data_IF_350870582936
#
_entry.id   IF_350870582936
#
_cell.length_a   1.000
_cell.length_b   1.000
_cell.length_c   1.000
_cell.angle_alpha   90.00
_cell.angle_beta   90.00
_cell.angle_gamma   90.00
#
_symmetry.space_group_name_H-M   'P 1'
#
loop_
_entity.id
_entity.type
_entity.pdbx_description
1 polymer ?
#
# COMPACT_ATOMS: atom_id res chain seq x y z
N UNK A 1 -10.58 -4.09 -30.93
CA UNK A 1 -12.40 -3.73 -30.60
C UNK A 1 -12.74 -2.43 -29.61
N UNK A 2 -13.40 -2.02 -29.69
CA UNK A 2 -14.09 -1.04 -28.29
C UNK A 2 -14.37 -1.53 -27.38
N UNK A 3 -13.27 -1.61 -26.09
CA UNK A 3 -14.48 -2.63 -25.23
C UNK A 3 -15.47 -1.40 -24.59
N UNK A 4 -16.48 -2.01 -24.03
CA UNK A 4 -17.63 -1.15 -23.51
C UNK A 4 -17.86 -1.37 -22.59
N UNK A 5 -18.63 -0.73 -21.52
CA UNK A 5 -19.08 -1.71 -20.40
C UNK A 5 -20.48 -0.91 -19.78
N UNK A 6 -21.51 -1.48 -19.29
CA UNK A 6 -22.89 -1.44 -18.84
C UNK A 6 -22.58 -0.78 -17.67
N UNK A 7 -23.62 0.36 -17.68
CA UNK A 7 -24.05 1.62 -16.61
C UNK A 7 -24.98 1.20 -15.95
N UNK A 8 -24.78 1.29 -14.85
CA UNK A 8 -25.67 0.75 -13.50
C UNK A 8 -26.25 2.14 -12.93
N UNK A 9 -27.76 1.77 -12.64
CA UNK A 9 -28.27 3.52 -11.82
C UNK A 9 -27.63 2.98 -10.49
N UNK A 10 -28.72 3.69 -9.44
CA UNK A 10 -28.58 3.36 -8.34
C UNK A 10 -29.16 2.09 -7.89
N UNK A 11 -30.31 2.01 -8.27
CA UNK A 11 -31.20 0.70 -7.99
C UNK A 11 -30.45 -0.61 -8.70
N UNK A 12 -29.59 -0.77 -9.11
CA UNK A 12 -29.25 -1.64 -10.00
C UNK A 12 -29.20 -2.34 -11.41
N UNK A 13 -30.64 -1.10 -11.69
CA UNK A 13 -30.79 -1.20 -12.88
C UNK A 13 -29.62 -0.77 -14.21
N UNK A 14 -29.96 -1.60 -15.58
CA UNK A 14 -28.72 -0.66 -16.44
C UNK A 14 -29.43 0.29 -17.21
N UNK A 15 -29.36 1.29 -17.16
CA UNK A 15 -29.12 3.13 -18.00
C UNK A 15 -28.63 2.92 -19.11
N UNK A 16 -27.39 2.26 -19.85
CA UNK A 16 -26.59 2.44 -20.69
C UNK A 16 -25.23 1.58 -20.77
N UNK A 17 -24.32 2.07 -22.02
CA UNK A 17 -23.76 1.59 -21.92
C UNK A 17 -22.55 2.73 -22.18
N UNK A 18 -21.20 2.57 -22.02
CA UNK A 18 -19.75 3.33 -21.73
C UNK A 18 -19.08 2.67 -22.93
N UNK A 19 -18.26 3.94 -23.51
CA UNK A 19 -17.08 3.27 -24.33
C UNK A 19 -15.52 4.00 -22.99
N UNK A 20 -15.09 2.48 -22.89
CA UNK A 20 -13.81 2.42 -22.18
C UNK A 20 -12.72 2.85 -22.95
N UNK A 21 -12.09 3.58 -21.89
CA UNK A 21 -10.43 4.44 -22.32
C UNK A 21 -9.83 3.27 -22.74
N UNK A 22 -8.89 2.93 -23.53
CA UNK A 22 -7.74 2.17 -23.63
C UNK A 22 -6.67 1.88 -22.76
N UNK A 23 -6.74 2.42 -22.00
CA UNK A 23 -6.35 1.84 -20.35
C UNK A 23 -6.60 0.99 -20.56
N UNK A 24 -7.87 0.23 -19.94
CA UNK A 24 -8.66 -0.72 -19.46
C UNK A 24 -7.91 -1.72 -20.62
N UNK A 25 -7.76 -1.86 -21.95
CA UNK A 25 -7.00 -2.51 -22.67
C UNK A 25 -5.16 -3.07 -22.33
N UNK A 26 -4.62 -2.17 -21.49
CA UNK A 26 -3.69 -2.71 -21.03
C UNK A 26 -3.30 -3.91 -20.80
N UNK A 27 -2.24 -4.44 -21.26
CA UNK A 27 -1.99 -6.21 -20.57
C UNK A 27 -1.61 -5.93 -19.38
N UNK A 28 -1.81 -7.09 -18.34
CA UNK A 28 -0.99 -6.96 -17.28
C UNK A 28 0.05 -6.96 -16.78
N UNK A 29 0.70 -6.39 -16.13
CA UNK A 29 2.01 -6.49 -15.69
C UNK A 29 2.51 -6.46 -14.30
N UNK A 30 2.33 -7.51 -13.54
CA UNK A 30 2.77 -7.54 -11.93
C UNK A 30 3.78 -7.43 -11.84
N UNK A 31 4.68 -7.54 -12.60
CA UNK A 31 6.29 -6.98 -12.31
C UNK A 31 6.27 -5.65 -11.82
N UNK A 32 5.45 -4.96 -13.13
CA UNK A 32 5.85 -3.31 -13.17
C UNK A 32 5.30 -2.72 -11.72
N UNK A 33 4.18 -3.77 -11.48
CA UNK A 33 2.90 -3.32 -10.35
C UNK A 33 3.61 -3.20 -9.09
N UNK A 34 4.02 -4.19 -8.88
CA UNK A 34 5.07 -4.71 -7.35
C UNK A 34 5.85 -3.61 -7.58
N UNK A 35 6.66 -3.64 -8.13
CA UNK A 35 8.21 -2.26 -8.25
C UNK A 35 7.35 -0.97 -7.84
N UNK A 36 6.38 -0.51 -8.77
CA UNK A 36 5.51 1.19 -8.61
C UNK A 36 4.81 0.97 -6.87
N UNK A 37 4.17 -0.07 -6.73
CA UNK A 37 3.74 -0.43 -5.25
C UNK A 37 4.95 -0.16 -3.78
N UNK A 38 5.83 -0.95 -4.37
CA UNK A 38 7.41 -0.33 -3.50
C UNK A 38 8.18 0.78 -3.55
N UNK A 39 7.73 1.22 -4.95
CA UNK A 39 8.26 3.27 -4.52
C UNK A 39 7.11 3.79 -3.54
N UNK A 40 5.87 3.70 -4.05
CA UNK A 40 4.95 4.52 -3.23
C UNK A 40 4.80 3.68 -1.72
N UNK A 41 5.10 3.02 -1.70
CA UNK A 41 5.15 2.49 -0.44
C UNK A 41 6.36 3.08 0.62
N UNK A 42 7.52 3.37 -0.32
CA UNK A 42 8.61 3.56 0.35
C UNK A 42 8.61 5.27 0.83
N UNK A 43 7.73 5.80 0.24
CA UNK A 43 7.52 7.50 0.67
C UNK A 43 6.77 7.59 1.68
N UNK A 44 6.18 6.42 2.44
CA UNK A 44 5.62 6.42 3.79
C UNK A 44 6.61 5.90 5.38
N UNK A 45 7.58 5.85 5.23
CA UNK A 45 8.76 5.07 5.54
C UNK A 45 9.15 6.32 6.20
N UNK A 46 9.02 6.31 7.85
CA UNK A 46 9.82 7.63 8.16
C UNK A 46 11.28 7.33 8.63
N UNK A 47 11.94 8.03 7.89
CA UNK A 47 13.56 8.02 8.27
C UNK A 47 13.99 7.83 9.51
N UNK A 48 14.79 6.99 9.67
CA UNK A 48 15.63 6.59 11.16
C UNK A 48 17.00 7.03 10.95
N UNK A 49 16.99 7.46 12.37
CA UNK A 49 18.34 8.06 12.62
C UNK A 49 19.09 7.80 13.67
N UNK A 50 20.14 7.48 14.52
CA UNK A 50 20.79 7.31 16.04
C UNK A 50 21.92 8.13 15.52
N UNK A 51 22.22 8.52 17.26
CA UNK A 51 23.84 8.99 17.25
C UNK A 51 25.08 7.99 16.54
N UNK A 52 25.55 8.57 16.05
CA UNK A 52 27.12 7.72 15.11
C UNK A 52 28.01 7.26 16.26
N UNK A 53 28.17 7.94 17.41
CA UNK A 53 29.10 8.04 17.99
C UNK A 53 28.15 7.02 19.53
N UNK A 54 27.29 6.71 19.54
CA UNK A 54 26.54 5.44 20.46
C UNK A 54 27.71 4.52 20.79
N UNK A 55 27.98 3.99 21.96
CA UNK A 55 28.91 2.94 22.11
C UNK A 55 30.45 3.07 21.54
N UNK A 56 30.63 4.32 21.23
CA UNK A 56 31.94 4.82 20.52
C UNK A 56 32.68 5.89 21.32
N UNK A 57 31.59 6.75 22.18
CA UNK A 57 32.56 7.38 23.13
C UNK A 57 33.24 7.01 24.61
N UNK A 58 34.32 6.40 24.36
CA UNK A 58 34.77 6.23 25.51
C UNK A 58 36.08 6.04 25.50
N UNK A 59 36.89 6.06 26.28
CA UNK A 59 38.35 5.80 26.34
C UNK A 59 39.24 4.67 26.51
N UNK A 60 38.18 3.66 25.58
CA UNK A 60 38.84 2.45 26.09
C UNK A 60 40.07 2.21 24.73
N UNK A 61 40.97 1.73 25.07
CA UNK A 61 42.03 1.54 24.05
C UNK A 61 42.13 0.01 23.62
N UNK A 62 42.64 -0.70 22.43
CA UNK A 62 42.84 -1.46 21.73
C UNK A 62 44.68 -1.82 22.19
N UNK A 63 44.80 -2.71 22.99
CA UNK A 63 46.41 -3.24 23.66
C UNK A 63 46.64 -4.24 22.49
N UNK A 64 48.00 -3.68 21.42
CA UNK A 64 48.45 -4.50 20.25
C UNK A 64 49.61 -5.54 21.03
N UNK A 65 49.53 -6.80 20.37
CA UNK A 65 50.26 -7.61 20.58
C UNK A 65 52.12 -7.05 20.35
N UNK A 66 52.39 -5.92 19.54
CA UNK A 66 53.24 -5.62 19.49
C UNK A 66 54.02 -4.42 20.57
N UNK A 67 53.28 -4.16 21.55
CA UNK A 67 53.67 -3.56 23.07
C UNK A 67 54.26 -4.09 23.46
N UNK A 68 54.85 -3.47 25.06
CA UNK A 68 55.70 -4.06 25.67
C UNK A 68 55.06 -5.54 26.79
N UNK A 69 56.25 -6.42 27.37
CA UNK A 69 55.78 -7.78 27.16
C UNK A 69 54.59 -7.22 28.36
N UNK A 70 54.83 -6.54 29.52
CA UNK A 70 53.67 -6.42 30.77
C UNK A 70 52.43 -5.81 30.49
N UNK A 71 51.84 -6.00 28.59
CA UNK A 71 50.92 -5.23 28.63
C UNK A 71 50.16 -6.21 27.54
N UNK A 72 51.23 -7.13 27.17
CA UNK A 72 50.69 -8.14 26.33
C UNK A 72 49.90 -9.31 26.87
N UNK A 73 50.22 -9.67 28.16
CA UNK A 73 49.65 -10.74 28.89
C UNK A 73 49.02 -10.71 30.13
N UNK A 74 47.33 -10.20 29.41
CA UNK A 74 46.42 -9.24 30.38
C UNK A 74 45.55 -10.38 31.31
N UNK A 75 45.37 -11.92 30.09
CA UNK A 75 44.63 -13.29 30.88
C UNK A 75 43.28 -12.73 30.35
N UNK A 76 42.75 -12.04 29.04
CA UNK A 76 41.81 -11.11 28.80
C UNK A 76 41.56 -11.40 27.23
N UNK A 77 40.65 -11.64 26.50
CA UNK A 77 40.01 -10.92 25.45
C UNK A 77 40.60 -10.18 24.57
N UNK A 78 40.58 -10.24 23.68
CA UNK A 78 41.63 -9.02 23.02
C UNK A 78 40.50 -7.93 22.35
N UNK A 79 39.95 -7.15 23.34
CA UNK A 79 38.92 -6.00 23.01
C UNK A 79 39.58 -4.83 23.45
N UNK A 80 38.86 -3.76 23.12
CA UNK A 80 39.39 -2.32 23.29
C UNK A 80 39.11 -2.19 25.05
N UNK A 81 39.70 -1.88 25.87
CA UNK A 81 39.82 -1.76 27.42
C UNK A 81 39.60 -0.16 27.97
N UNK A 82 39.15 -0.21 28.60
CA UNK A 82 39.08 1.35 29.62
C UNK A 82 40.56 0.96 30.46
N UNK A 83 41.11 2.00 30.44
CA UNK A 83 42.36 2.16 31.29
C UNK A 83 42.23 1.83 32.92
N UNK A 84 41.49 2.26 33.38
CA UNK A 84 41.14 2.37 34.47
C UNK A 84 40.47 1.11 35.09
N UNK A 85 39.27 0.67 34.53
CA UNK A 85 38.18 -0.19 35.06
C UNK A 85 38.84 -1.94 34.27
N UNK A 86 39.67 -1.53 33.42
CA UNK A 86 39.63 -2.64 32.37
C UNK A 86 38.77 -3.37 31.36
N UNK A 87 37.31 -2.81 31.24
CA UNK A 87 36.28 -3.12 31.23
C UNK A 87 36.59 -2.84 29.68
N UNK A 88 35.68 -4.45 28.66
CA UNK A 88 35.85 -4.08 27.62
C UNK A 88 34.30 -3.18 27.11
N UNK A 89 35.06 -2.36 25.70
CA UNK A 89 34.36 -1.67 25.62
C UNK A 89 34.24 -1.40 23.71
N UNK A 90 33.44 -0.46 23.68
CA UNK A 90 33.18 -0.10 21.76
C UNK A 90 32.93 -1.22 20.69
N UNK A 91 33.79 -2.31 21.14
CA UNK A 91 33.38 -3.64 20.79
C UNK A 91 31.77 -4.03 20.55
N UNK A 92 31.13 -4.56 19.53
CA UNK A 92 29.34 -4.72 19.72
C UNK A 92 28.99 -5.65 20.35
N UNK A 93 29.84 -6.81 20.88
CA UNK A 93 29.40 -7.68 21.89
C UNK A 93 29.65 -7.29 23.47
N UNK A 94 29.96 -6.19 23.94
CA UNK A 94 30.27 -5.79 24.97
C UNK A 94 29.42 -5.05 25.38
N UNK A 95 29.40 -4.84 26.60
CA UNK A 95 27.99 -4.02 27.40
C UNK A 95 28.31 -2.47 27.03
N UNK A 96 27.09 -1.97 26.52
CA UNK A 96 27.07 -0.41 26.02
C UNK A 96 28.09 -0.30 25.03
N UNK A 97 28.36 -1.11 23.97
CA UNK A 97 29.33 -0.78 23.10
C UNK A 97 28.57 -0.68 21.76
N UNK A 98 29.39 -0.11 20.98
CA UNK A 98 28.52 0.07 19.46
C UNK A 98 27.45 -0.76 18.94
N UNK A 99 26.24 -0.68 18.14
CA UNK A 99 25.80 -1.26 17.37
C UNK A 99 26.39 -1.49 16.01
N UNK A 100 26.90 -3.02 15.22
CA UNK A 100 27.50 -3.37 14.49
C UNK A 100 27.00 -2.45 12.98
N UNK A 101 25.90 -2.65 13.05
CA UNK A 101 24.99 -2.07 11.88
C UNK A 101 23.85 -0.81 12.26
N UNK A 102 24.16 -0.15 12.58
CA UNK A 102 23.20 1.02 12.93
C UNK A 102 22.37 1.54 12.09
N UNK A 103 21.17 2.36 12.46
CA UNK A 103 20.49 2.82 11.22
C UNK A 103 21.33 3.99 11.11
N UNK A 104 21.49 4.60 9.43
CA UNK A 104 22.15 5.82 9.51
C UNK A 104 21.05 6.34 8.60
N UNK A 105 21.67 7.80 8.90
CA UNK A 105 20.33 9.13 8.40
C UNK A 105 20.74 9.34 7.21
N UNK A 106 21.88 9.35 6.35
CA UNK A 106 22.10 8.98 5.04
C UNK A 106 21.34 7.45 3.79
N UNK A 107 20.80 6.74 4.60
CA UNK A 107 20.13 5.68 4.27
C UNK A 107 19.06 5.97 3.11
N UNK A 108 19.35 5.83 1.86
CA UNK A 108 18.75 6.19 0.73
C UNK A 108 17.31 5.16 1.02
N UNK A 109 15.84 5.25 1.99
CA UNK A 109 14.64 4.53 1.92
C UNK A 109 13.83 4.65 0.94
N UNK A 110 14.20 6.04 0.46
CA UNK A 110 12.72 6.42 -0.67
C UNK A 110 12.99 5.74 -2.26
N UNK A 111 12.53 5.06 -2.75
CA UNK A 111 12.75 4.20 -3.89
C UNK A 111 12.10 5.12 -5.64
N UNK A 112 13.05 5.52 -6.18
CA UNK A 112 12.74 5.89 -7.32
C UNK A 112 12.47 5.17 -8.51
N UNK A 113 11.62 5.76 -9.46
CA UNK A 113 10.87 4.69 -10.32
C UNK A 113 10.69 5.95 -11.33
N UNK A 114 11.13 5.71 -12.83
CA UNK A 114 10.75 7.10 -14.18
C UNK A 114 9.31 6.81 -14.18
N UNK A 115 8.98 7.99 -14.68
CA UNK A 115 7.34 8.05 -15.00
C UNK A 115 7.05 7.65 -15.79
N UNK A 116 7.70 6.99 -17.16
CA UNK A 116 6.65 6.38 -17.75
C UNK A 116 6.31 5.35 -17.21
N UNK A 117 7.28 4.38 -16.22
CA UNK A 117 7.14 3.06 -15.76
C UNK A 117 6.13 3.23 -15.08
N UNK A 118 5.63 4.34 -13.69
CA UNK A 118 4.99 4.54 -13.06
C UNK A 118 3.38 4.85 -13.92
N UNK A 119 3.53 5.52 -14.76
CA UNK A 119 1.98 5.49 -15.66
C UNK A 119 1.95 4.20 -16.38
N UNK A 120 2.60 2.96 -16.58
CA UNK A 120 2.48 1.91 -17.18
C UNK A 120 2.18 1.34 -16.29
N UNK A 121 2.55 0.92 -14.65
CA UNK A 121 2.02 0.50 -13.93
C UNK A 121 0.67 0.35 -12.98
N UNK A 122 0.04 2.24 -13.49
CA UNK A 122 -0.96 2.62 -13.09
C UNK A 122 -2.12 2.20 -14.21
N UNK A 123 -2.00 2.00 -15.69
CA UNK A 123 -2.71 1.36 -16.34
C UNK A 123 -3.07 0.19 -16.26
N UNK A 124 -1.69 -0.69 -16.19
CA UNK A 124 -1.71 -2.18 -15.78
C UNK A 124 -2.71 -2.40 -14.64
N UNK A 125 -2.66 -1.03 -13.92
CA UNK A 125 -3.16 -1.98 -12.47
C UNK A 125 -4.72 -0.95 -12.61
N UNK A 126 -5.69 -0.51 -13.27
CA UNK A 126 -6.87 -0.28 -14.03
C UNK A 126 -7.20 -1.47 -14.73
N UNK A 127 -6.53 -2.19 -15.87
CA UNK A 127 -6.77 -2.74 -16.97
C UNK A 127 -7.54 -3.77 -15.93
N UNK A 128 -6.44 -4.41 -15.07
CA UNK A 128 -6.46 -5.77 -13.83
C UNK A 128 -8.13 -5.11 -13.01
N UNK A 129 -8.36 -4.03 -12.95
CA UNK A 129 -9.98 -4.19 -12.17
C UNK A 129 -11.38 -4.68 -13.13
N UNK A 130 -10.94 -4.66 -14.86
CA UNK A 130 -11.92 -5.28 -15.57
C UNK A 130 -11.78 -6.80 -15.82
N UNK A 131 -10.76 -7.28 -15.16
CA UNK A 131 -10.57 -8.72 -15.15
C UNK A 131 -10.90 -9.39 -14.03
N UNK A 132 -12.42 -10.27 -14.90
CA UNK A 132 -13.01 -10.80 -13.56
C UNK A 132 -12.08 -11.77 -12.92
N UNK A 133 -11.48 -12.68 -13.90
CA UNK A 133 -10.59 -13.75 -13.21
C UNK A 133 -9.81 -13.21 -12.26
N UNK A 134 -8.84 -12.03 -12.72
CA UNK A 134 -7.74 -11.36 -12.15
C UNK A 134 -8.84 -11.10 -10.45
N UNK A 135 -9.96 -9.93 -10.16
CA UNK A 135 -10.19 -10.37 -9.40
C UNK A 135 -10.97 -11.22 -8.47
N UNK A 136 -11.26 -11.92 -8.97
CA UNK A 136 -11.90 -13.31 -7.98
C UNK A 136 -10.72 -13.87 -7.53
N UNK A 137 -9.29 -14.14 -8.18
CA UNK A 137 -7.90 -14.90 -7.80
C UNK A 137 -7.16 -13.82 -6.54
N UNK A 138 -7.55 -12.62 -6.57
CA UNK A 138 -7.02 -12.13 -5.35
C UNK A 138 -8.08 -12.02 -3.94
N UNK A 139 -9.00 -12.64 -4.62
CA UNK A 139 -10.21 -13.57 -3.25
C UNK A 139 -10.95 -12.30 -2.85
N UNK A 140 -11.42 -11.64 -3.57
CA UNK A 140 -12.93 -10.48 -3.77
C UNK A 140 -14.03 -11.43 -3.82
N UNK A 141 -14.99 -11.33 -3.53
CA UNK A 141 -16.80 -12.11 -4.18
C UNK A 141 -16.93 -11.21 -4.99
N UNK A 142 -17.58 -12.11 -6.31
CA UNK A 142 -17.49 -11.29 -7.53
C UNK A 142 -18.55 -11.95 -8.46
N UNK A 143 -19.44 -12.82 -7.93
CA UNK A 143 -20.72 -13.87 -8.13
C UNK A 143 -21.54 -13.38 -8.57
N UNK A 144 -22.39 -12.55 -7.49
CA UNK A 144 -23.46 -11.61 -7.53
C UNK A 144 -23.38 -10.11 -8.90
N UNK A 145 -21.59 -9.76 -8.94
CA UNK A 145 -21.30 -9.03 -9.84
C UNK A 145 -21.83 -9.10 -10.85
N UNK A 146 -22.83 -8.14 -11.68
CA UNK A 146 -23.19 -8.08 -13.06
C UNK A 146 -22.18 -8.04 -14.19
N UNK A 147 -21.40 -6.83 -14.05
CA UNK A 147 -20.35 -7.17 -15.06
C UNK A 147 -19.01 -6.35 -14.38
N UNK A 148 -17.99 -6.39 -14.92
CA UNK A 148 -17.04 -5.49 -14.68
C UNK A 148 -16.05 -5.32 -15.33
N UNK A 149 -15.75 -4.12 -15.85
CA UNK A 149 -15.90 -2.78 -14.81
C UNK A 149 -16.97 -2.60 -14.13
N UNK A 150 -17.31 -2.19 -13.09
CA UNK A 150 -18.80 -2.48 -12.56
C UNK A 150 -18.63 -0.31 -12.65
N UNK A 151 -19.76 0.39 -13.52
CA UNK A 151 -19.53 1.38 -13.73
C UNK A 151 -21.26 1.75 -12.53
N UNK A 152 -21.15 2.93 -12.66
CA UNK A 152 -22.36 3.81 -11.75
C UNK A 152 -23.03 5.06 -12.21
N UNK A 153 -23.68 5.65 -12.23
CA UNK A 153 -24.01 6.78 -13.21
C UNK A 153 -23.80 7.40 -12.22
N UNK A 154 -23.65 9.17 -13.05
CA UNK A 154 -23.48 10.03 -11.79
C UNK A 154 -23.55 10.84 -10.65
N UNK A 155 -25.22 10.62 -10.54
CA UNK A 155 -26.09 10.37 -9.28
C UNK A 155 -25.65 9.84 -7.96
N UNK A 156 -25.23 8.56 -8.33
CA UNK A 156 -24.82 8.35 -7.04
C UNK A 156 -23.80 8.88 -6.41
N UNK A 157 -22.62 10.05 -7.06
CA UNK A 157 -22.00 10.60 -6.18
C UNK A 157 -22.95 11.60 -5.08
N UNK A 158 -23.98 11.84 -5.36
CA UNK A 158 -25.10 12.93 -4.31
C UNK A 158 -25.32 11.84 -3.22
N UNK A 159 -25.32 10.71 -2.80
CA UNK A 159 -25.56 9.59 -1.76
C UNK A 159 -24.45 10.05 -0.76
N UNK A 160 -25.20 10.84 0.26
CA UNK A 160 -24.82 11.07 1.51
C UNK A 160 -24.69 10.76 2.85
N UNK A 161 -25.83 9.94 2.76
CA UNK A 161 -26.16 8.40 3.98
C UNK A 161 -25.42 7.28 3.82
N UNK A 162 -24.93 6.36 4.30
CA UNK A 162 -24.05 5.10 4.65
C UNK A 162 -25.21 4.08 4.47
N UNK A 163 -26.39 4.02 5.04
CA UNK A 163 -27.92 3.48 4.59
C UNK A 163 -27.92 3.20 3.13
N UNK A 164 -28.36 4.46 2.35
CA UNK A 164 -28.30 4.63 0.63
C UNK A 164 -27.17 4.02 0.10
N UNK A 165 -25.35 4.01 0.50
CA UNK A 165 -24.67 3.39 0.11
C UNK A 165 -24.44 2.08 0.13
N UNK A 166 -25.17 1.46 1.68
CA UNK A 166 -25.46 0.19 1.56
C UNK A 166 -26.48 -0.28 0.66
N UNK A 167 -27.46 0.57 0.40
CA UNK A 167 -28.75 -0.17 -0.53
C UNK A 167 -28.05 -0.16 -1.71
N UNK A 168 -27.41 0.88 -2.35
CA UNK A 168 -26.10 0.85 -3.95
C UNK A 168 -25.50 -0.87 -3.62
N UNK A 169 -24.80 -1.11 -2.23
CA UNK A 169 -23.79 -1.92 -2.67
C UNK A 169 -24.56 -3.25 -2.83
N UNK A 170 -25.29 -3.19 -1.92
CA UNK A 170 -26.26 -4.30 -1.85
C UNK A 170 -27.26 -4.77 -3.32
N UNK A 171 -28.38 -3.79 -4.21
CA UNK A 171 -28.12 -3.58 -5.88
C UNK A 171 -27.67 -3.68 -6.73
N UNK A 172 -25.75 -3.57 -6.19
CA UNK A 172 -25.05 -3.96 -6.98
C UNK A 172 -23.69 -5.28 -7.42
N UNK A 173 -24.92 -5.71 -6.15
CA UNK A 173 -23.65 -7.70 -5.54
C UNK A 173 -22.29 -6.74 -4.65
N UNK A 174 -22.23 -5.92 -4.49
CA UNK A 174 -20.88 -5.79 -4.05
C UNK A 174 -21.07 -6.39 -2.22
N UNK A 175 -22.26 -6.17 -2.06
CA UNK A 175 -22.34 -6.62 -0.29
C UNK A 175 -21.63 -7.69 -0.04
N UNK A 176 -21.80 -9.22 -0.52
CA UNK A 176 -21.19 -9.83 0.27
C UNK A 176 -19.64 -9.74 0.11
N UNK A 177 -18.57 -9.04 -0.60
CA UNK A 177 -17.51 -8.96 -0.67
C UNK A 177 -17.23 -7.81 0.41
N UNK A 178 -17.74 -6.85 1.03
CA UNK A 178 -17.90 -6.00 2.11
C UNK A 178 -18.06 -7.09 3.64
N UNK A 179 -19.17 -8.28 3.46
CA UNK A 179 -19.24 -9.22 4.57
C UNK A 179 -18.03 -9.63 4.64
N UNK A 180 -17.65 -10.28 3.75
CA UNK A 180 -16.44 -10.95 3.71
C UNK A 180 -15.09 -10.26 4.50
N UNK A 181 -14.88 -8.97 3.83
CA UNK A 181 -14.11 -7.91 5.30
C UNK A 181 -14.22 -7.90 6.64
N UNK A 182 -15.82 -8.10 6.59
CA UNK A 182 -15.92 -7.33 8.27
C UNK A 182 -15.80 -8.51 9.13
N UNK A 183 -16.06 -9.77 8.66
CA UNK A 183 -15.64 -11.21 9.14
C UNK A 183 -14.24 -11.13 9.17
N UNK A 184 -13.87 -10.50 8.51
CA UNK A 184 -11.56 -11.06 8.37
C UNK A 184 -11.11 -10.25 9.85
N UNK A 185 -12.20 -9.04 10.29
CA UNK A 185 -11.64 -8.56 11.38
C UNK A 185 -11.05 -9.40 12.40
N UNK A 186 -9.31 -9.79 12.83
CA UNK A 186 -9.27 -9.87 13.60
C UNK A 186 -7.89 -9.43 14.16
N UNK A 187 -7.65 -9.87 15.67
CA UNK A 187 -6.26 -8.70 16.47
C UNK A 187 -4.92 -9.68 15.82
N UNK A 188 -4.27 -8.72 15.09
CA UNK A 188 -3.25 -8.46 14.56
C UNK A 188 -2.18 -9.50 15.54
N UNK A 189 -1.28 -10.69 14.63
CA UNK A 189 -0.40 -11.10 15.52
C UNK A 189 0.89 -10.14 15.23
N UNK A 190 1.59 -10.61 16.69
CA UNK A 190 2.92 -9.78 16.71
C UNK A 190 2.94 -8.44 17.68
N UNK A 191 4.16 -7.38 17.12
CA UNK A 191 4.08 -6.27 18.51
C UNK A 191 3.24 -5.38 17.50
N UNK A 192 3.08 -5.27 16.10
CA UNK A 192 1.99 -3.97 15.55
C UNK A 192 0.99 -3.70 16.26
N UNK A 193 0.39 -4.33 17.31
CA UNK A 193 -1.06 -4.45 18.13
C UNK A 193 -0.85 -3.33 19.26
N UNK A 194 0.63 -3.55 19.66
CA UNK A 194 0.76 -2.70 20.79
C UNK A 194 1.31 -1.08 19.84
N UNK A 195 1.41 -0.62 18.29
CA UNK A 195 1.63 0.31 18.16
C UNK A 195 0.93 0.64 17.16
N UNK A 196 -0.18 0.87 18.03
CA UNK A 196 -1.96 1.44 17.46
C UNK A 196 -2.36 0.39 16.32
N UNK A 197 -1.57 -0.77 15.84
CA UNK A 197 -2.26 -1.22 14.71
C UNK A 197 -2.85 -2.49 15.37
N UNK A 198 -4.28 -2.88 16.05
CA UNK A 198 -4.37 -3.57 17.08
C UNK A 198 -4.85 -4.73 16.03
N UNK A 199 -6.40 -4.52 15.07
CA UNK A 199 -7.16 -5.11 14.10
C UNK A 199 -5.79 -5.13 12.77
N UNK A 200 -6.12 -6.33 12.31
CA UNK A 200 -5.94 -6.46 10.78
C UNK A 200 -7.62 -6.77 9.76
N UNK A 201 -7.66 -7.08 8.88
CA UNK A 201 -8.88 -6.73 8.31
C UNK A 201 -8.31 -7.17 6.67
N UNK A 202 -9.14 -7.56 5.94
CA UNK A 202 -9.20 -8.01 4.31
C UNK A 202 -9.73 -6.91 3.66
N UNK A 203 -8.90 -6.11 2.35
CA UNK A 203 -9.40 -5.27 1.81
C UNK A 203 -10.77 -5.36 1.05
N UNK A 204 -11.40 -4.85 1.17
CA UNK A 204 -13.06 -5.12 0.26
C UNK A 204 -12.93 -3.90 -1.05
N UNK A 205 -14.27 -3.64 -1.87
CA UNK A 205 -14.43 -2.58 -2.89
C UNK A 205 -13.55 -1.45 -2.46
N UNK A 206 -13.20 -0.97 -3.99
CA UNK A 206 -12.83 0.05 -4.08
C UNK A 206 -14.16 1.26 -4.71
N UNK A 207 -14.08 2.52 -4.31
CA UNK A 207 -15.06 2.93 -5.20
C UNK A 207 -14.46 4.51 -5.73
N UNK A 208 -14.24 4.77 -6.69
CA UNK A 208 -13.56 5.38 -7.78
C UNK A 208 -14.60 6.59 -7.99
N UNK A 209 -14.62 8.04 -7.61
CA UNK A 209 -15.72 9.20 -8.13
C UNK A 209 -14.70 10.15 -8.34
N UNK A 210 -15.69 10.64 -9.53
CA UNK A 210 -15.25 11.94 -10.43
C UNK A 210 -15.19 13.34 -9.37
N UNK A 211 -16.49 13.22 -8.47
CA UNK A 211 -16.28 14.27 -7.74
C UNK A 211 -16.84 13.68 -6.48
N UNK A 212 -16.14 14.85 -5.62
CA UNK A 212 -16.98 14.26 -4.07
C UNK A 212 -18.22 15.23 -4.00
N UNK A 213 -19.75 14.79 -3.99
CA UNK A 213 -20.78 15.34 -3.68
C UNK A 213 -21.27 14.51 -2.56
N UNK A 214 -20.64 13.71 -1.84
CA UNK A 214 -20.75 13.05 -0.48
C UNK A 214 -20.73 11.56 -0.43
N UNK A 215 -20.91 11.29 -1.49
CA UNK A 215 -20.57 9.32 -1.52
C UNK A 215 -19.28 9.10 -0.56
N UNK A 216 -18.02 10.08 -1.28
CA UNK A 216 -16.79 9.58 0.06
C UNK A 216 -16.76 9.55 1.35
N UNK A 217 -17.72 10.27 1.74
CA UNK A 217 -18.06 9.99 3.11
C UNK A 217 -19.12 9.04 3.96
N UNK A 218 -19.83 8.51 3.02
CA UNK A 218 -21.14 7.96 3.35
C UNK A 218 -20.43 6.21 2.80
N UNK A 219 -19.23 6.14 1.91
CA UNK A 219 -18.84 4.47 1.88
C UNK A 219 -17.51 4.85 2.99
N UNK A 220 -17.17 5.18 3.53
CA UNK A 220 -15.65 5.53 4.47
C UNK A 220 -16.02 4.71 5.89
N UNK A 221 -17.33 4.50 6.09
CA UNK A 221 -17.67 3.93 7.07
C UNK A 221 -17.79 1.95 7.08
N UNK A 222 -18.16 2.35 5.64
CA UNK A 222 -17.90 0.21 5.45
C UNK A 222 -17.13 -0.55 5.49
N UNK A 223 -17.01 -1.30 6.15
CA UNK A 223 -15.92 -2.59 6.75
C UNK A 223 -14.99 -2.63 5.22
N UNK A 224 -13.80 -2.07 5.32
CA UNK A 224 -12.83 -2.87 4.18
C UNK A 224 -13.01 -1.47 2.80
N UNK A 225 -14.20 -0.96 2.97
CA UNK A 225 -13.97 0.15 1.44
C UNK A 225 -13.48 1.02 1.73
N UNK A 226 -12.82 1.15 0.33
CA UNK A 226 -12.40 2.85 0.68
C UNK A 226 -12.56 3.46 -0.66
N UNK A 227 -12.89 4.99 -0.34
CA UNK A 227 -13.52 5.75 -1.42
C UNK A 227 -12.65 6.80 -1.87
N UNK A 228 -11.88 7.19 -3.27
CA UNK A 228 -11.21 8.12 -3.60
C UNK A 228 -11.94 8.67 -4.96
N UNK A 229 -11.18 10.01 -4.96
CA UNK A 229 -11.40 10.71 -6.19
C UNK A 229 -10.68 10.31 -7.58
N UNK A 230 -10.96 10.18 -8.97
CA UNK A 230 -10.03 9.57 -9.91
C UNK A 230 -8.64 10.60 -9.86
N UNK A 231 -8.97 12.08 -9.87
CA UNK A 231 -7.51 12.45 -9.86
C UNK A 231 -6.46 12.02 -8.62
N UNK A 232 -6.93 11.33 -7.48
CA UNK A 232 -6.19 11.32 -6.17
C UNK A 232 -5.72 9.47 -6.44
N UNK A 233 -5.81 8.94 -7.55
CA UNK A 233 -6.01 7.85 -7.59
C UNK A 233 -4.40 6.83 -7.64
N UNK A 234 -4.57 5.78 -6.44
CA UNK A 234 -2.63 5.74 -6.32
C UNK A 234 -2.77 4.07 -6.76
N UNK A 235 -1.65 3.39 -7.04
CA UNK A 235 -1.27 2.37 -7.16
C UNK A 235 -1.33 0.99 -5.66
N UNK A 236 -1.20 1.80 -4.57
CA UNK A 236 -1.94 0.92 -3.67
C UNK A 236 -3.05 1.00 -3.54
N UNK A 237 -3.94 2.05 -3.32
CA UNK A 237 -5.76 1.39 -3.77
C UNK A 237 -5.89 1.19 -4.39
N UNK A 238 -5.26 0.53 -5.92
CA UNK A 238 -5.65 -0.63 -7.28
C UNK A 238 -5.23 -1.74 -6.62
N UNK A 239 -4.04 -1.86 -6.31
CA UNK A 239 -3.35 -3.05 -6.01
C UNK A 239 -2.49 -3.18 -4.15
N UNK A 240 -2.92 -3.32 -3.49
CA UNK A 240 -3.10 -3.15 -2.19
C UNK A 240 -2.32 -4.23 -1.89
N UNK A 241 -0.58 -4.27 -1.24
CA UNK A 241 0.13 -5.24 -1.42
C UNK A 241 0.59 -5.45 -1.86
N UNK A 242 0.88 -4.90 -3.50
CA UNK A 242 1.55 -5.21 -4.86
C UNK A 242 0.31 -6.76 -5.77
N UNK A 243 -0.75 -6.82 -5.01
CA UNK A 243 -1.54 -7.50 -5.82
C UNK A 243 -2.32 -7.08 -6.39
N UNK A 244 -2.54 -6.63 -7.86
CA UNK A 244 -3.82 -6.02 -8.71
C UNK A 244 -5.37 -7.30 -8.40
N UNK A 245 -6.40 -6.55 -9.08
CA UNK A 245 -7.38 -6.71 -9.39
C UNK A 245 -8.29 -6.55 -8.25
N UNK A 246 -8.32 -5.35 -7.76
CA UNK A 246 -8.70 -4.77 -6.73
C UNK A 246 -10.21 -4.73 -7.03
N UNK A 247 -11.62 -5.14 -6.62
CA UNK A 247 -12.79 -5.00 -7.13
C UNK A 247 -13.21 -3.59 -6.82
N UNK A 248 -13.76 -2.56 -8.04
CA UNK A 248 -13.81 -1.93 -8.18
C UNK A 248 -14.80 -1.12 -8.87
N UNK A 249 -15.59 0.09 -7.86
CA UNK A 249 -17.05 0.55 -8.58
C UNK A 249 -16.50 2.10 -9.21
N UNK A 250 -17.03 2.14 -10.37
CA UNK A 250 -16.63 3.53 -11.17
C UNK A 250 -17.66 4.50 -11.32
N UNK A 251 -17.08 5.85 -11.29
CA UNK A 251 -18.63 6.48 -12.02
C UNK A 251 -18.23 7.21 -13.17
N UNK A 252 -19.74 7.34 -13.81
CA UNK A 252 -19.30 7.59 -15.53
C UNK A 252 -17.60 8.85 -15.85
N UNK A 253 -18.28 9.80 -14.71
CA UNK A 253 -16.91 11.24 -14.82
C UNK A 253 -15.91 10.73 -14.33
N UNK A 254 -15.66 9.59 -13.41
CA UNK A 254 -14.35 9.24 -13.20
C UNK A 254 -13.77 8.09 -13.98
N UNK A 255 -14.37 7.96 -15.44
CA UNK A 255 -14.02 7.14 -16.17
C UNK A 255 -13.46 7.83 -17.27
N UNK A 256 -13.91 9.18 -17.64
CA UNK A 256 -13.34 10.11 -17.91
C UNK A 256 -11.99 11.11 -17.79
N UNK A 257 -11.83 11.64 -16.71
CA UNK A 257 -10.79 11.83 -15.83
C UNK A 257 -9.59 10.90 -15.71
N UNK A 258 -9.66 9.48 -15.96
CA UNK A 258 -8.78 8.73 -15.66
C UNK A 258 -8.59 8.33 -17.14
N UNK A 259 -8.93 8.67 -18.28
CA UNK A 259 -8.59 8.69 -19.81
C UNK A 259 -7.78 9.71 -19.99
N UNK A 260 -8.61 11.19 -19.24
CA UNK A 260 -7.15 12.43 -19.41
C UNK A 260 -5.73 11.80 -18.91
N UNK A 261 -6.18 11.45 -17.37
CA UNK A 261 -4.87 11.36 -16.76
C UNK A 261 -3.98 10.44 -16.97
N UNK A 262 -4.29 9.45 -18.02
CA UNK A 262 -3.71 8.25 -18.57
C UNK A 262 -3.81 7.23 -19.66
N UNK A 263 -4.80 7.98 -20.11
CA UNK A 263 -4.85 7.96 -21.98
C UNK A 263 -3.49 7.45 -22.44
N UNK A 264 -3.31 7.01 -23.84
CA UNK A 264 -2.08 7.22 -24.62
C UNK A 264 -1.42 8.21 -24.87
N UNK A 265 -2.56 9.53 -24.73
CA UNK A 265 -1.91 10.70 -25.18
C UNK A 265 -1.66 11.52 -24.10
N UNK A 266 -1.84 11.47 -22.76
CA UNK A 266 -1.67 11.95 -21.30
C UNK A 266 0.07 11.91 -21.19
#
# INVERSE_FOLDING_TARGET
>A
MVLKAKVYAIDGSEVGEIILPDVFETPLRPDVIKRAFLAVQSLSFQPQSRDLMAGKRSSAVYKSRRRAPAERYVGMARLPREPLTRRARIAPMTVKGRLAHPPLPWKKIVKKIPRKEKKLAMRSAIAATANREVVARRGHVVDEVPSLPLVVSDEAQGISRTSEAMSLFMALGLWPDVLRAKESKKVRAGKGKMRGRRYKMAVGPLVVVGEDRGLLRAVRNLPGVDGVLARNLNIMLLAPGAHPGRLTLWTESAIGIVDELWGKDA
#
